data_IF_712064885357
#
_entry.id   IF_712064885357
#
_cell.length_a   1.000
_cell.length_b   1.000
_cell.length_c   1.000
_cell.angle_alpha   90.00
_cell.angle_beta   90.00
_cell.angle_gamma   90.00
#
_symmetry.space_group_name_H-M   'P 1'
#
loop_
_entity.id
_entity.type
_entity.pdbx_description
1 polymer ?
#
# COMPACT_ATOMS: atom_id res chain seq x y z
N UNK A 1 -8.87 14.86 12.05
CA UNK A 1 -7.26 15.29 11.74
C UNK A 1 -6.50 13.62 10.91
N UNK A 2 -6.52 13.71 10.00
CA UNK A 2 -5.72 13.13 9.40
C UNK A 2 -4.38 12.28 9.25
N UNK A 3 -4.41 11.43 9.23
CA UNK A 3 -2.96 10.42 9.26
C UNK A 3 -2.40 10.13 7.76
N UNK A 4 -1.06 10.93 7.66
CA UNK A 4 -0.70 10.10 6.10
C UNK A 4 0.29 9.31 7.21
N UNK A 5 0.59 8.39 6.15
CA UNK A 5 1.11 6.93 5.54
C UNK A 5 2.05 6.65 4.66
N UNK A 6 3.57 6.43 4.57
CA UNK A 6 4.00 6.03 3.34
C UNK A 6 4.74 4.60 4.26
N UNK A 7 4.77 3.42 3.48
CA UNK A 7 5.44 2.20 3.25
C UNK A 7 6.16 1.93 2.49
N UNK A 8 7.82 1.99 2.82
CA UNK A 8 8.28 0.84 1.64
C UNK A 8 8.71 0.06 1.84
N UNK A 9 8.44 -1.26 0.52
CA UNK A 9 8.15 -2.48 0.51
C UNK A 9 8.97 -3.05 -0.13
N UNK A 10 10.22 -4.39 0.14
CA UNK A 10 11.24 -4.58 -0.97
C UNK A 10 10.82 -6.15 -1.30
N UNK A 11 11.38 -6.69 -2.09
CA UNK A 11 10.56 -8.16 -2.58
C UNK A 11 11.72 -8.61 -3.47
N UNK A 12 12.02 -9.75 -3.10
CA UNK A 12 13.21 -10.62 -4.37
C UNK A 12 12.65 -10.77 -5.16
N UNK A 13 13.12 -10.48 -6.49
CA UNK A 13 13.08 -10.70 -7.75
C UNK A 13 12.00 -12.00 -8.26
N UNK A 14 12.71 -12.86 -7.41
CA UNK A 14 11.88 -14.34 -8.05
C UNK A 14 10.25 -14.53 -7.10
N UNK A 15 10.03 -13.80 -6.22
CA UNK A 15 8.59 -13.42 -5.97
C UNK A 15 7.58 -12.65 -6.20
N UNK A 16 8.18 -11.83 -7.08
CA UNK A 16 7.49 -10.55 -7.43
C UNK A 16 6.37 -10.74 -7.92
N UNK A 17 6.03 -11.69 -8.73
CA UNK A 17 4.14 -11.84 -9.55
C UNK A 17 3.64 -12.30 -8.43
N UNK A 18 3.66 -13.06 -6.99
CA UNK A 18 3.12 -13.47 -6.24
C UNK A 18 2.85 -12.58 -5.22
N UNK A 19 3.73 -11.73 -4.87
CA UNK A 19 3.53 -10.54 -4.02
C UNK A 19 2.67 -9.10 -4.80
N UNK A 20 2.85 -8.90 -6.00
CA UNK A 20 1.97 -8.20 -6.11
C UNK A 20 0.73 -8.60 -6.04
N UNK A 21 0.48 -9.57 -6.44
CA UNK A 21 -0.97 -10.50 -6.47
C UNK A 21 -1.79 -10.07 -5.13
N UNK A 22 -0.73 -10.21 -4.16
CA UNK A 22 -1.23 -10.17 -2.93
C UNK A 22 -1.35 -8.48 -2.26
N UNK A 23 -0.63 -7.90 -2.83
CA UNK A 23 -0.36 -6.71 -2.82
C UNK A 23 -2.06 -5.95 -2.87
N UNK A 24 -2.22 -6.63 -4.51
CA UNK A 24 -3.37 -5.76 -5.10
C UNK A 24 -4.77 -6.70 -4.07
N UNK A 25 -4.40 -7.38 -4.08
CA UNK A 25 -5.60 -8.10 -2.91
C UNK A 25 -5.99 -7.06 -1.87
N UNK A 26 -4.58 -6.83 -1.27
CA UNK A 26 -4.71 -5.78 0.26
C UNK A 26 -5.02 -4.68 -0.01
N UNK A 27 -4.76 -4.25 -0.82
CA UNK A 27 -5.53 -2.81 -1.42
C UNK A 27 -7.07 -2.35 -1.81
N UNK A 28 -7.43 -3.48 -2.30
CA UNK A 28 -8.88 -3.92 -3.03
C UNK A 28 -9.42 -3.85 -1.50
N UNK A 29 -8.64 -4.80 -0.16
CA UNK A 29 -9.63 -5.27 0.79
C UNK A 29 -9.49 -4.09 1.77
N UNK A 30 -8.49 -3.36 1.83
CA UNK A 30 -7.97 -2.19 2.38
C UNK A 30 -8.88 -0.86 2.43
N UNK A 31 -9.13 -0.46 0.91
CA UNK A 31 -10.13 0.97 0.76
C UNK A 31 -11.44 0.32 1.04
N UNK A 32 -11.81 -1.05 1.88
CA UNK A 32 -13.03 -0.59 2.21
C UNK A 32 -13.64 -1.04 3.57
N UNK A 33 -12.25 -0.39 4.49
CA UNK A 33 -12.40 -0.03 5.67
C UNK A 33 -12.72 0.97 6.05
N UNK A 34 -13.25 0.99 7.09
CA UNK A 34 -13.60 2.33 7.78
C UNK A 34 -12.16 3.68 8.28
N UNK A 35 -12.64 4.62 7.41
CA UNK A 35 -11.48 5.48 8.07
C UNK A 35 -10.52 5.51 6.64
N UNK A 36 -10.76 5.22 5.72
CA UNK A 36 -9.59 4.63 4.80
C UNK A 36 -9.67 5.69 3.58
N UNK A 37 -9.10 6.86 3.82
CA UNK A 37 -9.40 7.65 2.79
C UNK A 37 -8.97 7.81 1.34
N UNK A 38 -7.29 7.24 1.38
CA UNK A 38 -6.45 6.70 0.44
C UNK A 38 -5.24 5.62 0.68
N UNK A 39 -5.59 4.68 -0.55
CA UNK A 39 -4.46 3.52 -0.06
C UNK A 39 -4.18 3.55 -1.84
N UNK A 40 -2.59 3.64 -1.77
CA UNK A 40 -2.54 3.53 -2.96
C UNK A 40 -0.75 2.71 -3.58
N UNK A 41 -1.07 1.87 -4.22
CA UNK A 41 0.48 1.04 -4.25
C UNK A 41 0.98 1.44 -5.29
N UNK A 42 2.29 1.94 -5.40
CA UNK A 42 3.43 2.81 -6.46
C UNK A 42 4.36 2.11 -6.49
N UNK A 43 4.64 1.62 -7.61
CA UNK A 43 5.70 0.55 -8.26
C UNK A 43 7.10 1.68 -8.39
N UNK A 44 7.93 1.56 -7.85
CA UNK A 44 9.43 2.11 -8.51
C UNK A 44 10.22 1.91 -9.65
N UNK A 45 9.88 2.16 -10.74
CA UNK A 45 9.93 1.84 -11.94
C UNK A 45 11.83 1.79 -12.41
N UNK A 46 12.56 2.15 -11.15
CA UNK A 46 14.02 2.19 -11.82
C UNK A 46 14.57 1.43 -10.71
N UNK A 47 13.91 0.70 -9.02
CA UNK A 47 14.17 -0.61 -8.38
C UNK A 47 13.48 -1.26 -8.52
N UNK A 48 13.34 -2.41 -9.48
CA UNK A 48 12.60 -3.60 -9.48
C UNK A 48 12.29 -4.03 -7.86
N UNK A 49 11.08 -4.75 -7.80
CA UNK A 49 10.90 -5.05 -6.65
C UNK A 49 10.59 -4.19 -5.50
N UNK A 50 11.02 -2.74 -5.83
CA UNK A 50 10.54 -1.64 -4.29
C UNK A 50 8.83 -1.09 -4.74
N UNK A 51 8.26 -1.24 -3.69
CA UNK A 51 6.71 -0.74 -4.08
C UNK A 51 7.14 0.28 -2.99
N UNK A 52 6.19 1.67 -2.79
CA UNK A 52 5.61 2.60 -1.92
C UNK A 52 4.09 1.94 -1.29
N UNK A 53 4.19 2.31 -0.32
CA UNK A 53 2.22 2.34 0.08
C UNK A 53 1.91 3.72 0.66
N UNK A 54 1.58 4.60 -0.19
CA UNK A 54 0.65 5.83 -0.06
C UNK A 54 -0.70 5.73 0.89
N UNK A 55 -0.95 6.09 1.86
CA UNK A 55 -2.23 5.66 2.77
C UNK A 55 -2.14 7.29 3.32
N UNK A 56 -3.73 7.46 3.16
CA UNK A 56 -4.24 8.41 4.06
C UNK A 56 -5.67 8.09 4.84
N UNK A 57 -5.15 7.81 6.42
CA UNK A 57 -6.22 7.45 7.00
C UNK A 57 -7.22 8.75 7.76
N UNK A 58 -8.20 8.68 8.33
CA UNK A 58 -9.32 9.58 8.97
C UNK A 58 -8.75 9.48 10.62
N UNK A 59 -8.36 10.35 11.44
CA UNK A 59 -8.39 9.40 12.76
C UNK A 59 -9.75 10.10 12.99
N UNK A 60 -10.34 9.04 13.95
CA UNK A 60 -11.41 9.54 14.63
C UNK A 60 -11.16 9.37 16.11
N UNK A 61 -11.33 10.61 16.98
CA UNK A 61 -11.36 10.80 18.25
C UNK A 61 -12.40 9.78 19.24
N UNK A 62 -12.44 8.61 18.47
CA UNK A 62 -13.36 8.05 19.08
C UNK A 62 -13.18 6.46 19.57
#
# INVERSE_FOLDING_TARGET
MNIHLVALMKFKENHLFDAIELLKKLVSETRKEEGCLQYDLIEDKENKGHFFMVELWETEEH
#
